data_IF_587419718524
#
_entry.id   IF_587419718524
#
_cell.length_a   1.000
_cell.length_b   1.000
_cell.length_c   1.000
_cell.angle_alpha   90.00
_cell.angle_beta   90.00
_cell.angle_gamma   90.00
#
_symmetry.space_group_name_H-M   'P 1'
#
loop_
_entity.id
_entity.type
_entity.pdbx_description
1 polymer ?
#
# COMPACT_ATOMS: atom_id res chain seq x y z
N UNK A 1 77.11 2.84 -3.05
CA UNK A 1 76.03 2.46 -3.33
C UNK A 1 75.85 3.03 -4.83
N UNK A 2 75.74 2.80 -5.67
CA UNK A 2 75.98 3.04 -6.68
C UNK A 2 74.34 4.13 -7.56
N UNK A 3 74.55 4.82 -8.35
CA UNK A 3 72.76 5.57 -8.57
C UNK A 3 72.30 4.78 -9.21
N UNK A 4 72.94 3.67 -10.15
CA UNK A 4 71.50 2.86 -9.95
C UNK A 4 70.68 2.15 -9.38
N UNK A 5 71.75 1.51 -8.68
CA UNK A 5 70.98 1.33 -7.38
C UNK A 5 69.58 1.79 -6.76
N UNK A 6 69.95 3.34 -6.62
CA UNK A 6 69.08 4.32 -6.15
C UNK A 6 67.76 4.49 -6.76
N UNK A 7 68.08 4.11 -8.43
CA UNK A 7 66.81 4.55 -9.27
C UNK A 7 66.03 3.44 -9.47
N UNK A 8 66.33 1.98 -9.11
CA UNK A 8 65.93 0.86 -9.39
C UNK A 8 64.67 0.83 -7.80
N UNK A 9 65.29 1.20 -6.40
CA UNK A 9 64.38 1.63 -5.73
C UNK A 9 63.90 2.17 -6.06
N UNK A 10 63.72 3.19 -6.60
CA UNK A 10 62.87 4.53 -6.42
C UNK A 10 61.60 4.16 -7.46
N UNK A 11 61.69 3.39 -8.66
CA UNK A 11 60.55 2.63 -9.63
C UNK A 11 60.14 1.49 -9.20
N UNK A 12 60.59 0.44 -8.32
CA UNK A 12 60.22 -0.29 -7.41
C UNK A 12 58.90 0.13 -6.03
N UNK A 13 59.36 1.36 -5.80
CA UNK A 13 58.51 2.10 -4.79
C UNK A 13 57.68 2.98 -5.42
N UNK A 14 57.42 3.56 -6.40
CA UNK A 14 56.63 3.65 -7.44
C UNK A 14 55.29 2.60 -7.53
N UNK A 15 55.82 1.97 -8.34
CA UNK A 15 54.62 0.22 -8.73
C UNK A 15 54.35 -0.37 -7.18
N UNK A 16 55.00 -0.35 -6.15
CA UNK A 16 54.02 -0.02 -4.82
C UNK A 16 53.33 0.33 -4.26
N UNK A 17 53.46 1.80 -4.75
CA UNK A 17 52.38 3.22 -4.29
C UNK A 17 51.01 2.98 -5.25
N UNK A 18 51.54 2.49 -6.49
CA UNK A 18 50.27 2.16 -7.96
C UNK A 18 49.80 1.00 -7.05
N UNK A 19 50.49 -0.30 -7.02
CA UNK A 19 49.40 -1.45 -6.56
C UNK A 19 48.94 -1.18 -5.32
N UNK A 20 49.40 -0.30 -4.12
CA UNK A 20 48.46 -0.46 -3.23
C UNK A 20 47.28 0.40 -3.88
N UNK A 21 47.69 1.58 -3.80
CA UNK A 21 46.11 2.42 -4.54
C UNK A 21 45.15 1.60 -5.20
N UNK A 22 45.25 0.66 -6.47
CA UNK A 22 44.58 0.05 -7.16
C UNK A 22 43.96 -1.32 -6.15
N UNK A 23 44.42 -1.88 -5.00
CA UNK A 23 44.26 -2.83 -4.36
C UNK A 23 43.12 -1.93 -3.14
N UNK A 24 43.43 -0.93 -2.81
CA UNK A 24 42.26 -0.16 -1.56
C UNK A 24 41.16 0.07 -2.23
N UNK A 25 40.99 0.74 -3.70
CA UNK A 25 39.92 0.92 -4.59
C UNK A 25 39.10 -0.19 -4.95
N UNK A 26 39.82 -1.64 -5.77
CA UNK A 26 39.08 -3.07 -5.20
C UNK A 26 38.61 -3.10 -3.95
N UNK A 27 38.89 -2.95 -3.09
CA UNK A 27 38.24 -3.56 -1.65
C UNK A 27 37.09 -2.68 -0.94
N UNK A 28 37.55 -1.51 -1.40
CA UNK A 28 36.43 -0.28 -1.53
C UNK A 28 35.33 -0.30 -1.77
N UNK A 29 35.30 -0.67 -3.35
CA UNK A 29 34.22 -0.66 -4.17
C UNK A 29 33.47 -2.46 -3.90
N UNK A 30 34.17 -3.27 -3.09
CA UNK A 30 33.24 -4.55 -2.90
C UNK A 30 32.66 -4.22 -1.46
N UNK A 31 33.71 -3.65 -0.86
CA UNK A 31 32.52 -3.61 0.76
C UNK A 31 31.62 -2.64 0.57
N UNK A 32 31.16 -1.67 -0.74
CA UNK A 32 30.07 -0.64 -0.85
C UNK A 32 29.19 -1.42 -1.49
N UNK A 33 29.58 -2.39 -2.61
CA UNK A 33 28.74 -3.32 -3.37
C UNK A 33 28.27 -4.38 -2.17
N UNK A 34 28.53 -4.82 -0.86
CA UNK A 34 28.33 -5.71 0.32
C UNK A 34 27.17 -4.91 0.93
N UNK A 35 27.49 -3.83 0.83
CA UNK A 35 26.50 -2.43 2.21
C UNK A 35 25.19 -2.18 1.55
N UNK A 36 25.35 -2.04 -0.21
CA UNK A 36 24.17 -1.35 -1.11
C UNK A 36 23.43 -2.95 -1.21
N UNK A 37 23.96 -4.26 -1.25
CA UNK A 37 22.97 -5.49 -1.29
C UNK A 37 22.36 -5.53 -0.02
N UNK A 38 23.10 -5.69 0.96
CA UNK A 38 22.15 -5.50 1.93
C UNK A 38 21.41 -4.62 2.63
N UNK A 39 22.03 -3.27 2.09
CA UNK A 39 20.49 -2.04 2.26
C UNK A 39 19.66 -2.55 1.09
N UNK A 40 19.40 -2.68 -0.04
CA UNK A 40 18.40 -3.84 -1.12
C UNK A 40 17.72 -4.30 -0.29
N UNK A 41 18.22 -5.80 0.35
CA UNK A 41 17.37 -6.82 0.51
C UNK A 41 16.79 -6.33 1.85
N UNK A 42 17.65 -5.48 2.89
CA UNK A 42 16.50 -4.53 3.91
C UNK A 42 15.30 -4.22 3.72
N UNK A 43 15.63 -3.02 2.40
CA UNK A 43 14.70 -2.26 1.42
C UNK A 43 13.24 -3.25 1.03
N UNK A 44 13.69 -4.16 0.78
CA UNK A 44 13.07 -5.29 0.03
C UNK A 44 12.20 -5.89 1.39
N UNK A 45 12.96 -6.58 2.22
CA UNK A 45 12.10 -6.68 3.24
C UNK A 45 10.58 -6.30 3.83
N UNK A 46 11.49 -4.57 3.98
CA UNK A 46 10.39 -3.32 4.74
C UNK A 46 9.15 -3.69 3.63
N UNK A 47 9.45 -3.15 2.43
CA UNK A 47 8.68 -3.34 0.85
C UNK A 47 7.59 -4.24 1.42
N UNK A 48 8.33 -5.63 1.38
CA UNK A 48 7.32 -6.87 1.45
C UNK A 48 6.18 -6.78 2.51
N UNK A 49 6.56 -6.67 4.12
CA UNK A 49 6.14 -6.43 5.32
C UNK A 49 5.18 -5.24 4.84
N UNK A 50 5.24 -3.72 4.72
CA UNK A 50 4.70 -3.15 4.56
C UNK A 50 3.18 -3.34 3.52
N UNK A 51 3.55 -3.98 2.68
CA UNK A 51 2.53 -4.68 1.55
C UNK A 51 2.05 -5.55 1.96
N UNK A 52 2.26 -6.37 2.39
CA UNK A 52 1.11 -7.44 3.44
C UNK A 52 0.43 -6.86 4.45
N UNK A 53 1.10 -5.42 4.98
CA UNK A 53 -0.24 -4.65 6.58
C UNK A 53 -1.06 -4.31 5.51
N UNK A 54 -0.51 -3.43 4.60
CA UNK A 54 -1.52 -2.74 3.90
C UNK A 54 -2.92 -3.41 2.78
N UNK A 55 -2.23 -3.91 1.73
CA UNK A 55 -2.84 -5.12 0.90
C UNK A 55 -3.76 -6.25 2.15
N UNK A 56 -3.31 -6.97 2.77
CA UNK A 56 -4.10 -7.74 3.64
C UNK A 56 -5.22 -6.75 4.19
N UNK A 57 -4.79 -5.70 4.82
CA UNK A 57 -6.11 -4.99 5.82
C UNK A 57 -7.12 -4.71 4.25
N UNK A 58 -7.10 -3.98 2.95
CA UNK A 58 -7.20 -3.77 1.89
C UNK A 58 -8.40 -5.15 1.56
N UNK A 59 -7.83 -6.28 1.67
CA UNK A 59 -8.32 -7.61 1.09
C UNK A 59 -9.16 -7.82 2.54
N UNK A 60 -9.13 -7.64 3.16
CA UNK A 60 -9.73 -7.90 4.78
C UNK A 60 -11.38 -7.42 4.61
N UNK A 61 -11.23 -5.76 4.28
CA UNK A 61 -11.94 -4.55 4.30
C UNK A 61 -12.93 -4.88 3.02
N UNK A 62 -12.83 -5.86 2.01
CA UNK A 62 -13.34 -6.26 0.47
C UNK A 62 -14.10 -7.67 0.94
N UNK A 63 -13.68 -8.52 2.18
CA UNK A 63 -14.22 -9.93 2.18
C UNK A 63 -14.80 -9.86 3.28
N UNK A 64 -14.98 -8.60 4.06
CA UNK A 64 -15.62 -8.60 5.02
C UNK A 64 -17.05 -8.69 5.10
N UNK A 65 -18.07 -9.19 4.40
CA UNK A 65 -19.00 -10.02 4.88
C UNK A 65 -19.30 -11.49 4.65
N UNK A 66 -18.16 -11.40 4.34
CA UNK A 66 -17.44 -13.02 4.41
C UNK A 66 -16.89 -13.51 5.50
N UNK A 67 -16.75 -12.81 6.43
CA UNK A 67 -15.19 -13.86 7.44
C UNK A 67 -16.69 -13.33 8.79
N UNK A 68 -15.99 -14.46 10.05
CA UNK A 68 -17.04 -14.60 11.22
C UNK A 68 -17.65 -13.31 11.67
N UNK A 69 -18.86 -13.84 12.51
CA UNK A 69 -19.15 -12.30 13.28
C UNK A 69 -19.42 -11.28 12.47
N UNK A 70 -19.41 -10.90 11.29
CA UNK A 70 -19.93 -9.83 10.40
C UNK A 70 -21.60 -9.85 10.67
N UNK A 71 -22.06 -8.09 11.19
CA UNK A 71 -23.64 -8.02 11.52
C UNK A 71 -24.59 -8.29 10.91
N UNK A 72 -23.88 -8.19 9.00
CA UNK A 72 -25.47 -8.19 8.61
C UNK A 72 -25.30 -9.24 7.51
N UNK A 73 -26.78 -9.84 6.74
CA UNK A 73 -27.17 -10.99 5.92
C UNK A 73 -26.15 -10.28 4.37
N UNK A 74 -25.13 -11.29 4.46
CA UNK A 74 -24.36 -10.93 2.81
C UNK A 74 -25.53 -10.66 1.84
N UNK A 75 -26.50 -11.12 1.68
CA UNK A 75 -27.49 -11.29 0.59
C UNK A 75 -28.44 -9.99 0.55
N UNK A 76 -27.80 -9.19 1.47
CA UNK A 76 -28.65 -7.97 2.15
C UNK A 76 -27.87 -6.71 1.80
N UNK A 77 -26.44 -6.80 0.83
CA UNK A 77 -25.43 -5.98 1.07
C UNK A 77 -25.02 -5.62 -0.70
N UNK A 78 -24.96 -4.27 -0.23
CA UNK A 78 -24.18 -3.96 -2.26
C UNK A 78 -22.50 -2.96 -1.86
N UNK A 79 -21.67 -3.97 -2.74
CA UNK A 79 -20.80 -3.40 -2.69
C UNK A 79 -20.82 -1.88 -3.67
N UNK A 80 -19.98 -0.86 -2.96
CA UNK A 80 -20.26 0.33 -3.68
C UNK A 80 -18.73 1.12 -3.90
N UNK A 81 -17.61 0.69 -2.70
CA UNK A 81 -16.25 1.16 -2.96
C UNK A 81 -16.44 2.64 -2.14
N UNK A 82 -15.14 3.04 -1.99
CA UNK A 82 -14.69 4.41 -2.03
C UNK A 82 -15.56 5.80 -2.70
N UNK A 83 -15.46 6.47 -1.52
CA UNK A 83 -15.40 7.02 0.31
C UNK A 83 -16.29 5.79 1.03
N UNK A 84 -17.18 4.98 0.36
CA UNK A 84 -18.26 4.46 1.49
C UNK A 84 -18.60 2.83 0.44
N UNK A 85 -17.63 1.69 1.36
CA UNK A 85 -17.08 0.31 1.35
C UNK A 85 -18.58 -0.19 0.48
N UNK A 86 -20.01 -0.12 1.57
CA UNK A 86 -21.01 -0.66 1.34
C UNK A 86 -22.34 -0.39 1.11
N UNK A 87 -23.47 -0.47 1.14
CA UNK A 87 -24.69 -0.50 1.33
C UNK A 87 -25.52 -1.37 1.78
N UNK A 88 -25.79 -1.40 2.89
CA UNK A 88 -26.79 -2.22 3.69
C UNK A 88 -28.39 -2.47 3.55
N UNK A 89 -29.13 -3.07 2.96
CA UNK A 89 -30.22 -3.35 2.89
C UNK A 89 -31.15 -4.34 3.70
N UNK A 90 -30.97 -3.62 4.92
CA UNK A 90 -31.59 -4.40 6.18
C UNK A 90 -33.07 -4.93 5.93
N UNK A 91 -33.53 -6.10 6.04
CA UNK A 91 -34.76 -7.06 5.62
C UNK A 91 -34.87 -7.04 4.10
N UNK A 92 -34.56 -6.79 3.08
CA UNK A 92 -34.56 -6.88 1.96
C UNK A 92 -34.60 -8.51 1.56
N UNK A 93 -33.91 -9.69 1.94
CA UNK A 93 -34.47 -10.76 1.73
C UNK A 93 -35.60 -11.40 2.48
N UNK A 94 -36.19 -10.43 3.43
CA UNK A 94 -37.32 -10.57 3.40
C UNK A 94 -38.82 -9.98 2.79
N UNK A 95 -38.23 -9.52 1.92
CA UNK A 95 -39.00 -8.16 0.88
C UNK A 95 -39.78 -7.23 2.18
N UNK A 96 -39.27 -6.87 3.08
CA UNK A 96 -39.66 -5.79 3.98
C UNK A 96 -38.83 -5.14 4.45
N UNK A 97 -37.93 -3.83 3.80
CA UNK A 97 -37.07 -3.24 3.71
C UNK A 97 -37.29 -2.10 5.17
N UNK A 98 -36.28 -2.14 6.49
CA UNK A 98 -36.58 -1.70 7.08
C UNK A 98 -35.30 -0.98 7.50
N UNK A 99 -34.31 -1.02 7.01
CA UNK A 99 -33.05 0.13 7.45
C UNK A 99 -31.81 0.00 6.00
N UNK A 100 -31.83 1.46 5.92
CA UNK A 100 -30.46 1.62 5.22
C UNK A 100 -29.43 1.85 5.65
N UNK A 101 -28.47 0.99 5.46
CA UNK A 101 -26.77 1.03 6.22
C UNK A 101 -25.87 1.79 5.34
N UNK A 102 -25.28 2.68 5.65
CA UNK A 102 -24.27 3.10 4.49
C UNK A 102 -22.48 2.32 5.54
N UNK A 103 -21.81 1.82 4.97
CA UNK A 103 -20.94 1.09 5.92
C UNK A 103 -19.80 1.32 5.11
N UNK A 104 -18.81 1.62 5.87
CA UNK A 104 -17.25 1.02 5.78
C UNK A 104 -16.55 0.38 6.80
N UNK A 105 -15.54 -0.56 6.15
CA UNK A 105 -15.14 -1.55 6.56
C UNK A 105 -13.85 -0.72 7.12
N UNK A 106 -13.35 -1.26 8.02
CA UNK A 106 -11.97 -0.61 8.65
C UNK A 106 -11.26 -1.67 9.05
N UNK A 107 -9.89 -2.26 8.42
CA UNK A 107 -9.13 -3.30 9.52
C UNK A 107 -8.13 -3.05 10.18
N UNK A 108 -8.04 -3.57 11.01
CA UNK A 108 -6.84 -3.60 12.26
C UNK A 108 -6.58 -1.86 12.56
N UNK A 109 -6.09 -1.46 12.34
CA UNK A 109 -5.73 -0.24 13.44
C UNK A 109 -6.01 1.34 12.20
N UNK A 110 -6.49 1.03 11.30
CA UNK A 110 -7.33 1.69 10.19
C UNK A 110 -8.42 2.27 10.51
N UNK A 111 -8.32 4.11 10.23
CA UNK A 111 -9.46 5.11 10.95
C UNK A 111 -10.10 5.70 9.57
N UNK A 112 -10.86 5.96 9.69
CA UNK A 112 -11.79 6.92 8.55
C UNK A 112 -10.97 8.17 8.08
N UNK A 113 -11.21 8.57 6.79
CA UNK A 113 -10.29 9.32 6.59
C UNK A 113 -11.39 10.77 6.32
N UNK A 114 -10.60 11.79 6.39
CA UNK A 114 -11.09 13.14 6.51
C UNK A 114 -12.56 13.04 5.92
N UNK A 115 -12.53 12.37 4.55
CA UNK A 115 -13.76 12.49 3.48
C UNK A 115 -14.87 11.84 3.99
N UNK A 116 -14.65 10.24 4.51
CA UNK A 116 -15.24 9.53 5.54
C UNK A 116 -16.16 10.13 6.29
N UNK A 117 -15.24 10.74 7.23
CA UNK A 117 -15.82 11.33 8.54
C UNK A 117 -17.06 12.47 8.36
N UNK A 118 -16.42 13.52 7.12
CA UNK A 118 -17.71 14.43 6.50
C UNK A 118 -18.90 13.89 6.41
N UNK A 119 -18.56 12.73 5.32
CA UNK A 119 -19.47 11.40 5.02
C UNK A 119 -20.53 11.23 6.06
N UNK A 120 -20.04 10.71 7.25
CA UNK A 120 -20.63 9.71 8.46
C UNK A 120 -21.56 11.28 9.34
N UNK A 121 -20.85 12.66 9.08
CA UNK A 121 -21.09 13.65 9.81
C UNK A 121 -22.87 13.85 8.77
N UNK A 122 -22.72 13.91 7.57
CA UNK A 122 -23.87 14.01 6.65
C UNK A 122 -24.59 13.32 7.09
N UNK A 123 -24.58 12.18 7.05
CA UNK A 123 -25.68 10.78 7.39
C UNK A 123 -26.35 10.83 8.44
N UNK A 124 -25.55 11.39 9.87
CA UNK A 124 -25.57 11.52 11.03
C UNK A 124 -27.18 13.01 11.14
N UNK A 125 -26.33 14.13 10.52
CA UNK A 125 -27.38 15.31 10.15
C UNK A 125 -28.87 15.05 9.36
N UNK A 126 -28.86 13.31 8.63
CA UNK A 126 -29.97 13.33 8.24
C UNK A 126 -30.06 13.76 6.90
N UNK A 127 -28.42 14.25 6.07
CA UNK A 127 -28.82 14.90 4.77
C UNK A 127 -28.78 13.74 3.70
N UNK A 128 -29.86 12.79 4.14
CA UNK A 128 -29.95 11.99 3.24
C UNK A 128 -30.78 11.89 2.14
N UNK A 129 -31.18 11.94 1.07
CA UNK A 129 -32.87 12.02 0.80
C UNK A 129 -33.03 11.10 -0.71
N UNK A 130 -33.95 10.67 -0.91
CA UNK A 130 -34.55 9.96 -2.08
C UNK A 130 -35.03 10.83 -3.06
N UNK A 131 -33.65 10.53 -4.46
CA UNK A 131 -34.74 11.91 -5.47
C UNK A 131 -35.09 10.35 -6.49
N UNK A 132 -35.63 11.09 -7.79
CA UNK A 132 -36.33 9.89 -8.78
C UNK A 132 -35.91 10.91 -10.46
N UNK A 133 -34.85 10.51 -10.70
CA UNK A 133 -34.63 11.04 -12.15
C UNK A 133 -34.54 10.22 -13.40
N UNK A 134 -36.05 10.54 -14.17
CA UNK A 134 -36.46 9.78 -15.10
C UNK A 134 -35.47 10.14 -16.77
N UNK A 135 -34.69 9.07 -17.06
CA UNK A 135 -34.05 9.56 -18.06
C UNK A 135 -34.99 10.04 -19.35
N UNK A 136 -34.73 10.87 -19.96
CA UNK A 136 -35.74 11.13 -21.30
C UNK A 136 -35.53 9.85 -22.39
N UNK A 137 -36.67 9.78 -23.19
CA UNK A 137 -36.72 8.26 -24.12
C UNK A 137 -36.50 8.19 -24.92
N UNK A 138 -35.38 9.02 -25.82
CA UNK A 138 -34.76 9.48 -26.74
C UNK A 138 -33.27 8.88 -26.58
N UNK A 139 -33.52 8.58 -24.99
CA UNK A 139 -31.63 7.57 -24.92
C UNK A 139 -31.78 6.94 -25.09
N UNK A 140 -33.41 5.86 -24.76
CA UNK A 140 -33.62 4.50 -24.17
C UNK A 140 -34.06 3.63 -25.26
N UNK A 141 -34.85 4.25 -26.08
CA UNK A 141 -34.91 3.58 -27.37
C UNK A 141 -33.72 2.34 -27.80
N UNK A 142 -33.98 1.71 -28.10
CA UNK A 142 -32.97 0.34 -28.37
C UNK A 142 -33.46 1.07 -29.87
#
# INVERSE_FOLDING_TARGET
MGIFEILLLIVIGFFLVIIGYNIGKIIERERSIREWQKLIEQARKESAEKSRQTVGGKFAENIAPYLPDFKYDPTEIRFIGTPIDFIVFKGLSKKDPEEIVFLEVKSGKSQLSDLQKKIREIIKEKKVYWDEYRAPEEVTKK
#
